data_IF_701304251437
#
_entry.id   IF_701304251437
#
_cell.length_a   1.000
_cell.length_b   1.000
_cell.length_c   1.000
_cell.angle_alpha   90.00
_cell.angle_beta   90.00
_cell.angle_gamma   90.00
#
_symmetry.space_group_name_H-M   'P 1'
#
loop_
_entity.id
_entity.type
_entity.pdbx_description
1 polymer ?
#
# COMPACT_ATOMS: atom_id res chain seq x y z
N UNK A 1 -54.38 -8.40 -26.79
CA UNK A 1 -54.76 -8.08 -28.37
C UNK A 1 -54.59 -9.52 -28.56
N UNK A 2 -55.62 -10.36 -28.64
CA UNK A 2 -55.96 -11.73 -28.77
C UNK A 2 -56.51 -11.94 -30.04
N UNK A 3 -55.34 -12.69 -30.48
CA UNK A 3 -55.54 -12.51 -32.03
C UNK A 3 -56.18 -13.97 -32.16
N UNK A 4 -57.32 -14.16 -32.48
CA UNK A 4 -58.28 -15.74 -32.42
C UNK A 4 -58.20 -16.02 -34.19
N UNK A 5 -57.63 -16.77 -34.47
CA UNK A 5 -57.56 -17.40 -35.68
C UNK A 5 -58.24 -18.68 -35.92
N UNK A 6 -59.24 -18.43 -36.51
CA UNK A 6 -60.20 -19.26 -37.05
C UNK A 6 -59.49 -20.65 -37.98
N UNK A 7 -59.74 -21.55 -37.85
CA UNK A 7 -59.08 -22.69 -38.23
C UNK A 7 -60.00 -22.83 -39.86
N UNK A 8 -59.23 -22.80 -40.81
CA UNK A 8 -60.71 -23.06 -42.12
C UNK A 8 -60.61 -24.62 -41.63
N UNK A 9 -62.35 -24.52 -42.33
CA UNK A 9 -62.61 -25.80 -42.92
C UNK A 9 -62.47 -26.50 -44.07
N UNK A 10 -62.00 -27.88 -44.24
CA UNK A 10 -61.36 -28.69 -45.40
C UNK A 10 -62.79 -28.72 -46.17
N UNK A 11 -62.61 -28.38 -47.14
CA UNK A 11 -63.84 -28.39 -48.20
C UNK A 11 -63.84 -29.98 -49.32
N UNK A 12 -62.74 -31.02 -48.18
CA UNK A 12 -62.65 -32.03 -48.79
C UNK A 12 -63.37 -33.64 -48.68
N UNK A 13 -64.54 -33.06 -47.54
CA UNK A 13 -65.47 -34.48 -47.26
C UNK A 13 -66.40 -34.52 -48.12
N UNK A 14 -65.90 -34.33 -49.02
CA UNK A 14 -66.96 -35.35 -50.42
C UNK A 14 -68.88 -36.41 -49.88
N UNK A 15 -69.64 -36.27 -50.33
CA UNK A 15 -71.41 -36.46 -49.44
C UNK A 15 -71.17 -38.20 -49.72
N UNK A 16 -70.17 -38.62 -50.64
CA UNK A 16 -70.20 -39.73 -51.23
C UNK A 16 -69.54 -40.92 -49.57
N UNK A 17 -69.07 -40.07 -48.65
CA UNK A 17 -68.26 -41.00 -47.59
C UNK A 17 -69.70 -41.58 -46.86
N UNK A 18 -71.08 -40.54 -46.66
CA UNK A 18 -71.54 -40.30 -46.05
C UNK A 18 -73.02 -41.82 -45.97
N UNK A 19 -72.67 -42.34 -47.26
CA UNK A 19 -73.19 -43.43 -47.97
C UNK A 19 -72.92 -44.34 -47.82
N UNK A 20 -71.92 -45.29 -47.08
CA UNK A 20 -71.53 -46.33 -46.77
C UNK A 20 -72.33 -46.84 -45.75
N UNK A 21 -72.96 -47.81 -46.33
CA UNK A 21 -73.65 -48.73 -45.03
C UNK A 21 -72.85 -49.43 -44.14
N UNK A 22 -72.57 -48.61 -42.90
CA UNK A 22 -72.17 -49.01 -41.69
C UNK A 22 -72.35 -50.92 -42.10
N UNK A 23 -71.70 -51.89 -42.50
CA UNK A 23 -71.56 -53.06 -41.92
C UNK A 23 -71.91 -53.34 -41.07
N UNK A 24 -72.71 -53.46 -40.52
CA UNK A 24 -73.14 -53.99 -38.66
C UNK A 24 -72.68 -55.82 -38.68
N UNK A 25 -70.75 -55.61 -38.23
CA UNK A 25 -70.88 -56.37 -38.44
C UNK A 25 -70.97 -56.88 -36.65
N UNK A 26 -72.04 -58.07 -36.56
CA UNK A 26 -72.10 -58.10 -34.58
C UNK A 26 -70.80 -59.13 -34.27
N UNK A 27 -69.94 -58.69 -33.73
CA UNK A 27 -68.75 -59.41 -33.18
C UNK A 27 -69.32 -60.83 -32.15
N UNK A 28 -69.45 -62.21 -32.74
CA UNK A 28 -70.05 -62.91 -32.41
C UNK A 28 -69.07 -64.15 -31.38
N UNK A 29 -67.65 -63.10 -31.52
CA UNK A 29 -66.70 -63.82 -30.57
C UNK A 29 -67.15 -62.96 -29.26
N UNK A 30 -66.85 -64.56 -28.19
CA UNK A 30 -67.14 -64.27 -26.75
C UNK A 30 -66.05 -63.00 -25.88
N UNK A 31 -66.41 -62.18 -25.73
CA UNK A 31 -65.37 -60.77 -25.18
C UNK A 31 -64.20 -61.45 -24.71
N UNK A 32 -64.35 -62.91 -23.68
CA UNK A 32 -62.85 -63.64 -23.21
C UNK A 32 -61.76 -64.11 -24.13
N UNK A 33 -62.05 -64.17 -25.17
CA UNK A 33 -60.90 -64.28 -26.27
C UNK A 33 -60.54 -62.86 -26.84
N UNK A 34 -61.16 -61.80 -27.10
CA UNK A 34 -60.36 -60.74 -27.44
C UNK A 34 -60.36 -59.35 -26.21
N UNK A 35 -60.64 -60.01 -24.92
CA UNK A 35 -59.56 -59.16 -24.10
C UNK A 35 -58.23 -60.12 -23.52
N UNK A 36 -58.38 -61.23 -23.76
CA UNK A 36 -56.80 -61.85 -23.56
C UNK A 36 -56.09 -61.15 -24.64
N UNK A 37 -56.09 -61.08 -25.94
CA UNK A 37 -55.55 -60.83 -26.53
C UNK A 37 -54.69 -59.26 -26.46
N UNK A 38 -55.62 -58.45 -25.90
CA UNK A 38 -55.76 -57.00 -25.80
C UNK A 38 -54.73 -56.91 -24.41
N UNK A 39 -55.32 -57.87 -23.72
CA UNK A 39 -54.15 -57.65 -22.17
C UNK A 39 -52.54 -58.30 -22.19
N UNK A 40 -52.19 -59.38 -22.85
CA UNK A 40 -50.85 -59.32 -23.60
C UNK A 40 -50.34 -58.29 -24.16
N UNK A 41 -51.25 -57.26 -25.23
CA UNK A 41 -50.57 -56.43 -25.64
C UNK A 41 -50.53 -54.99 -24.83
N UNK A 42 -51.20 -54.60 -24.27
CA UNK A 42 -51.31 -53.92 -22.64
C UNK A 42 -50.29 -54.12 -22.13
N UNK A 43 -50.38 -55.79 -21.01
CA UNK A 43 -48.63 -55.78 -20.78
C UNK A 43 -48.23 -55.31 -20.62
N UNK A 44 -47.65 -55.71 -22.11
CA UNK A 44 -46.18 -55.54 -23.06
C UNK A 44 -45.75 -54.15 -22.93
N UNK A 45 -46.82 -53.44 -23.15
CA UNK A 45 -46.89 -51.76 -23.56
C UNK A 45 -46.63 -51.15 -22.19
N UNK A 46 -46.79 -51.80 -20.99
CA UNK A 46 -46.61 -51.06 -19.80
C UNK A 46 -45.47 -51.83 -19.42
N UNK A 47 -44.80 -52.96 -19.76
CA UNK A 47 -43.76 -52.97 -19.22
C UNK A 47 -42.81 -52.25 -19.95
N UNK A 48 -42.87 -51.99 -21.41
CA UNK A 48 -41.97 -51.26 -22.44
C UNK A 48 -41.62 -49.96 -21.57
N UNK A 49 -42.83 -49.42 -21.54
CA UNK A 49 -42.54 -47.91 -21.25
C UNK A 49 -42.44 -47.49 -19.77
N UNK A 50 -42.32 -48.81 -18.80
CA UNK A 50 -41.72 -48.84 -17.27
C UNK A 50 -40.07 -49.04 -17.67
N UNK A 51 -39.76 -49.94 -18.55
CA UNK A 51 -38.20 -50.15 -18.75
C UNK A 51 -37.50 -48.59 -19.63
N UNK A 52 -38.60 -48.02 -20.26
CA UNK A 52 -37.82 -46.69 -20.59
C UNK A 52 -38.01 -45.71 -20.29
N UNK A 53 -39.34 -45.88 -18.92
CA UNK A 53 -38.74 -44.23 -17.42
C UNK A 53 -37.45 -44.93 -17.11
N UNK A 54 -37.05 -46.24 -16.73
CA UNK A 54 -36.32 -46.78 -15.94
C UNK A 54 -35.17 -46.30 -16.73
N UNK A 55 -34.73 -46.20 -17.63
CA UNK A 55 -33.49 -46.06 -18.50
C UNK A 55 -33.81 -44.18 -18.80
N UNK A 56 -34.52 -43.82 -18.47
CA UNK A 56 -34.52 -42.20 -18.52
C UNK A 56 -33.59 -41.53 -17.56
N UNK A 57 -34.73 -42.24 -16.13
CA UNK A 57 -33.74 -42.01 -14.71
C UNK A 57 -32.33 -42.26 -14.68
N UNK A 58 -32.00 -43.44 -15.42
CA UNK A 58 -30.74 -44.08 -15.06
C UNK A 58 -29.67 -42.82 -16.05
N UNK A 59 -29.88 -42.47 -17.01
CA UNK A 59 -29.40 -41.71 -17.84
C UNK A 59 -29.08 -40.25 -17.27
N UNK A 60 -30.41 -39.26 -16.55
CA UNK A 60 -30.38 -38.45 -15.88
C UNK A 60 -29.62 -38.78 -14.92
N UNK A 61 -29.45 -39.93 -13.84
CA UNK A 61 -28.68 -39.91 -12.78
C UNK A 61 -27.40 -39.80 -13.04
N UNK A 62 -27.05 -40.77 -14.14
CA UNK A 62 -25.81 -40.59 -14.49
C UNK A 62 -25.06 -39.30 -14.68
N UNK A 63 -26.03 -38.39 -15.74
CA UNK A 63 -24.85 -37.00 -16.19
C UNK A 63 -25.27 -36.38 -14.34
N UNK A 64 -26.06 -36.12 -14.15
CA UNK A 64 -26.00 -35.63 -12.63
C UNK A 64 -24.42 -36.11 -11.67
N UNK A 65 -24.36 -37.01 -11.71
CA UNK A 65 -22.85 -37.93 -10.99
C UNK A 65 -22.21 -37.15 -11.35
N UNK A 66 -21.93 -37.41 -12.90
CA UNK A 66 -20.47 -36.68 -13.94
C UNK A 66 -20.73 -35.30 -13.40
N UNK A 67 -21.63 -34.59 -13.21
CA UNK A 67 -21.90 -33.00 -13.20
C UNK A 67 -21.23 -32.75 -11.77
N UNK A 68 -21.89 -33.14 -10.58
CA UNK A 68 -20.93 -33.63 -9.68
C UNK A 68 -19.04 -34.01 -9.12
N UNK A 69 -19.35 -34.80 -9.82
CA UNK A 69 -17.95 -35.27 -9.96
C UNK A 69 -16.87 -33.82 -10.43
N UNK A 70 -17.34 -33.08 -12.25
CA UNK A 70 -16.21 -32.43 -12.08
C UNK A 70 -16.55 -31.27 -11.47
N UNK A 71 -17.19 -30.88 -10.47
CA UNK A 71 -17.49 -29.84 -9.51
C UNK A 71 -16.22 -29.60 -8.38
N UNK A 72 -16.62 -31.34 -7.81
CA UNK A 72 -15.68 -31.83 -7.18
C UNK A 72 -14.27 -31.64 -7.18
N UNK A 73 -13.64 -31.63 -8.48
CA UNK A 73 -12.29 -31.50 -9.08
C UNK A 73 -11.94 -30.29 -9.65
N UNK A 74 -13.33 -29.63 -10.13
CA UNK A 74 -12.76 -28.43 -10.27
C UNK A 74 -12.55 -27.26 -9.08
N UNK A 75 -13.44 -27.89 -7.95
CA UNK A 75 -13.16 -27.29 -6.01
C UNK A 75 -11.80 -27.87 -5.57
N UNK A 76 -11.87 -28.68 -6.02
CA UNK A 76 -9.91 -29.33 -5.70
C UNK A 76 -9.01 -29.09 -5.85
N UNK A 77 -8.82 -28.39 -7.65
CA UNK A 77 -8.06 -27.56 -8.11
C UNK A 77 -7.76 -26.51 -7.35
N UNK A 78 -8.75 -25.28 -7.34
CA UNK A 78 -8.87 -24.10 -6.20
C UNK A 78 -8.02 -24.14 -5.74
N UNK A 79 -8.69 -24.68 -4.64
CA UNK A 79 -8.62 -25.07 -3.57
C UNK A 79 -6.72 -25.05 -3.12
N UNK A 80 -6.34 -25.80 -4.39
CA UNK A 80 -4.77 -26.30 -4.43
C UNK A 80 -4.30 -25.36 -4.49
N UNK A 81 -4.89 -24.07 -5.74
CA UNK A 81 -3.79 -23.13 -6.14
C UNK A 81 -4.00 -21.93 -4.59
N UNK A 82 -5.10 -21.86 -4.37
CA UNK A 82 -5.22 -20.62 -3.06
C UNK A 82 -4.36 -21.34 -2.29
N UNK A 83 -3.96 -22.79 -1.99
CA UNK A 83 -2.98 -23.23 -1.09
C UNK A 83 -1.41 -22.89 -1.78
N UNK A 84 -1.51 -23.01 -3.03
CA UNK A 84 -0.37 -22.68 -3.45
C UNK A 84 0.08 -21.28 -3.50
N UNK A 85 -0.67 -20.50 -3.45
CA UNK A 85 -0.33 -19.32 -3.78
C UNK A 85 0.01 -18.55 -1.80
N UNK A 86 -0.92 -19.08 -1.33
CA UNK A 86 -0.86 -18.74 0.21
C UNK A 86 0.58 -19.13 0.77
N UNK A 87 1.31 -20.35 0.07
CA UNK A 87 2.49 -20.67 0.73
C UNK A 87 3.64 -19.83 -0.47
N UNK A 88 3.35 -19.50 -1.44
CA UNK A 88 4.06 -18.58 -2.32
C UNK A 88 4.42 -17.20 -1.25
N UNK A 89 2.96 -16.35 -0.90
CA UNK A 89 3.12 -15.51 0.05
C UNK A 89 3.86 -15.43 1.29
N UNK A 90 3.81 -16.66 1.78
CA UNK A 90 4.14 -17.09 3.19
C UNK A 90 5.90 -17.02 2.88
N UNK A 91 6.51 -16.84 1.59
CA UNK A 91 7.87 -16.65 1.58
C UNK A 91 8.23 -15.64 1.63
N UNK A 92 7.47 -14.77 0.74
CA UNK A 92 7.83 -13.18 1.08
C UNK A 92 7.38 -12.52 1.91
N UNK A 93 6.71 -13.13 3.10
CA UNK A 93 6.47 -12.49 4.18
C UNK A 93 7.74 -11.53 5.42
N UNK A 94 8.49 -12.81 5.00
CA UNK A 94 9.72 -12.17 5.59
C UNK A 94 10.57 -10.86 4.79
N UNK A 95 10.80 -11.17 3.72
CA UNK A 95 11.17 -10.08 2.99
C UNK A 95 10.29 -8.51 3.20
N UNK A 96 8.49 -8.43 2.90
CA UNK A 96 7.59 -7.32 3.96
C UNK A 96 8.69 -7.29 5.32
N UNK A 97 8.79 -8.22 6.06
CA UNK A 97 8.95 -7.88 7.38
C UNK A 97 10.23 -7.50 7.91
N UNK A 98 11.57 -7.60 6.65
CA UNK A 98 12.59 -6.76 6.75
C UNK A 98 12.51 -5.60 6.21
N UNK A 99 11.37 -5.10 5.08
CA UNK A 99 11.25 -3.39 4.76
C UNK A 99 10.36 -2.96 5.17
N UNK A 100 9.68 -3.43 6.32
CA UNK A 100 9.05 -2.63 7.50
C UNK A 100 10.03 -2.52 8.57
N UNK A 101 10.66 -3.15 9.18
CA UNK A 101 11.78 -3.06 9.90
C UNK A 101 12.62 -2.16 9.02
N UNK A 102 13.15 -2.03 8.55
CA UNK A 102 13.91 -0.80 7.89
C UNK A 102 13.76 0.53 7.88
N UNK A 103 12.12 0.22 7.20
CA UNK A 103 11.32 1.84 6.98
C UNK A 103 11.32 2.25 8.89
N UNK A 104 11.31 1.78 9.31
CA UNK A 104 11.01 1.95 11.43
C UNK A 104 12.37 2.47 11.65
N UNK A 105 13.69 1.90 11.50
CA UNK A 105 14.79 2.21 11.86
C UNK A 105 15.10 3.29 11.29
N UNK A 106 14.70 3.75 9.87
CA UNK A 106 14.87 5.25 9.15
C UNK A 106 14.22 6.04 9.65
N UNK A 107 12.58 5.83 10.09
CA UNK A 107 11.96 6.90 10.51
C UNK A 107 12.63 7.08 12.29
N UNK A 108 13.17 6.39 12.97
CA UNK A 108 13.46 6.40 14.14
C UNK A 108 15.11 7.30 13.93
N UNK A 109 15.72 6.68 13.36
CA UNK A 109 17.02 7.43 13.16
C UNK A 109 16.87 9.00 12.49
N UNK A 110 15.67 9.01 11.16
CA UNK A 110 15.10 10.56 11.19
C UNK A 110 14.39 11.11 12.35
N UNK A 111 13.87 10.71 13.29
CA UNK A 111 13.65 11.26 14.63
C UNK A 111 14.97 11.75 15.94
N UNK A 112 16.05 11.38 15.89
CA UNK A 112 16.91 10.76 16.73
C UNK A 112 18.19 12.06 16.38
N UNK A 113 17.58 12.47 14.80
CA UNK A 113 18.37 13.09 14.45
C UNK A 113 18.41 14.78 13.53
N UNK A 114 16.87 14.56 14.03
CA UNK A 114 15.94 15.75 13.38
C UNK A 114 16.46 17.08 14.28
N UNK A 115 16.97 16.58 15.33
CA UNK A 115 17.73 17.45 16.16
C UNK A 115 19.32 17.63 16.52
N UNK A 116 19.52 17.05 15.09
CA UNK A 116 21.17 16.67 15.22
C UNK A 116 21.90 18.52 14.19
N UNK A 117 22.51 18.99 15.15
CA UNK A 117 23.59 19.79 14.48
C UNK A 117 24.43 19.67 13.14
N UNK A 118 23.99 20.45 12.36
CA UNK A 118 25.29 20.68 10.89
C UNK A 118 26.31 21.55 11.76
N UNK A 119 27.44 20.39 12.40
CA UNK A 119 28.80 21.13 12.73
C UNK A 119 29.64 21.74 11.56
N UNK A 120 29.65 21.18 10.56
CA UNK A 120 30.13 21.34 9.47
C UNK A 120 29.98 22.72 8.96
N UNK A 121 28.40 22.86 8.55
CA UNK A 121 27.44 24.44 8.16
C UNK A 121 27.94 25.63 9.14
N UNK A 122 27.79 25.34 10.46
CA UNK A 122 28.10 25.94 11.46
C UNK A 122 29.22 26.32 11.54
N UNK A 123 30.37 25.67 11.38
CA UNK A 123 31.99 25.86 11.92
C UNK A 123 32.05 27.00 10.43
N UNK A 124 31.75 26.37 8.91
CA UNK A 124 32.22 27.25 7.72
C UNK A 124 31.13 28.70 7.99
N UNK A 125 30.42 28.87 8.32
CA UNK A 125 28.97 30.23 8.90
C UNK A 125 30.17 30.63 9.40
N UNK A 126 30.98 30.37 10.93
CA UNK A 126 31.66 31.17 11.40
C UNK A 126 32.98 31.49 11.19
N UNK A 127 33.53 30.41 10.32
CA UNK A 127 34.77 31.30 9.34
C UNK A 127 34.41 32.05 8.55
N UNK A 128 33.68 31.83 7.52
CA UNK A 128 33.29 33.00 6.50
C UNK A 128 32.72 34.43 7.17
N UNK A 129 31.91 34.24 8.09
CA UNK A 129 31.89 35.64 8.84
C UNK A 129 33.20 36.40 9.50
N UNK A 130 34.18 35.78 10.12
CA UNK A 130 35.32 35.79 10.54
C UNK A 130 36.14 36.14 9.32
N UNK A 131 36.10 35.91 8.25
CA UNK A 131 36.83 36.50 7.20
C UNK A 131 36.55 37.87 6.79
N UNK A 132 35.09 37.82 6.24
CA UNK A 132 34.34 39.07 6.31
C UNK A 132 34.85 40.24 6.86
N UNK A 133 35.25 39.83 7.99
CA UNK A 133 35.15 41.03 9.23
C UNK A 133 36.46 40.87 9.42
N UNK A 134 37.77 40.24 8.76
CA UNK A 134 39.40 40.73 8.99
C UNK A 134 39.78 40.24 9.84
N UNK A 135 39.02 39.21 10.13
CA UNK A 135 39.38 38.29 12.14
C UNK A 135 39.86 36.98 11.39
N UNK A 136 41.01 36.54 11.93
CA UNK A 136 41.51 34.87 11.27
C UNK A 136 41.07 34.31 12.95
N UNK A 137 39.99 32.76 12.37
CA UNK A 137 39.86 31.63 13.49
C UNK A 137 41.14 30.90 13.71
N UNK A 138 41.32 30.38 14.85
CA UNK A 138 42.27 29.34 14.95
C UNK A 138 41.86 28.50 15.59
N UNK A 139 41.28 28.97 16.54
CA UNK A 139 40.08 27.32 17.14
C UNK A 139 39.04 28.05 17.16
N UNK A 140 38.21 26.52 17.02
CA UNK A 140 36.65 26.27 17.45
C UNK A 140 36.28 25.19 18.57
N UNK A 141 35.42 25.32 19.28
CA UNK A 141 35.13 24.50 20.33
C UNK A 141 33.85 24.20 20.67
N UNK A 142 33.10 23.65 20.31
CA UNK A 142 31.96 23.85 20.92
C UNK A 142 31.30 22.27 21.65
N UNK A 143 30.17 22.66 22.42
CA UNK A 143 29.86 21.91 23.51
C UNK A 143 28.22 21.79 23.03
N UNK A 144 27.36 21.26 23.06
CA UNK A 144 25.62 20.55 23.00
C UNK A 144 25.48 20.73 24.48
N UNK A 145 25.01 21.50 25.47
CA UNK A 145 25.19 21.06 27.03
C UNK A 145 24.18 22.29 27.11
N UNK A 146 22.80 22.16 26.97
CA UNK A 146 21.49 23.12 27.59
C UNK A 146 21.61 23.58 28.98
N UNK A 147 22.14 22.10 29.89
CA UNK A 147 21.78 22.85 31.30
C UNK A 147 22.92 23.38 31.76
N UNK A 148 24.05 24.11 30.76
CA UNK A 148 25.42 24.86 31.65
C UNK A 148 24.56 26.51 31.21
N UNK A 149 23.87 26.16 30.25
CA UNK A 149 23.48 28.25 29.54
C UNK A 149 22.31 28.43 30.61
N UNK A 150 22.63 29.79 30.61
CA UNK A 150 21.49 30.57 31.49
C UNK A 150 20.24 31.30 30.67
N UNK A 151 20.20 31.53 29.37
CA UNK A 151 19.43 31.51 28.26
C UNK A 151 18.80 30.28 27.51
N UNK A 152 18.10 30.00 26.41
CA UNK A 152 17.21 29.06 25.79
C UNK A 152 18.22 28.48 24.53
N UNK A 153 19.36 28.47 24.99
CA UNK A 153 20.76 27.66 23.81
C UNK A 153 20.74 26.71 24.40
N UNK A 154 21.18 25.58 23.30
CA UNK A 154 21.09 24.09 22.64
C UNK A 154 22.51 23.57 23.31
N UNK A 155 23.84 24.94 22.51
CA UNK A 155 24.93 24.59 23.19
C UNK A 155 25.98 25.83 23.01
N UNK A 156 26.88 25.25 23.51
CA UNK A 156 27.95 26.60 23.62
C UNK A 156 29.28 26.86 22.36
N UNK A 157 29.76 28.01 22.16
CA UNK A 157 30.81 27.79 20.63
C UNK A 157 31.90 28.38 21.22
N UNK A 158 33.17 28.17 21.82
CA UNK A 158 34.32 28.92 22.20
C UNK A 158 34.81 29.29 20.59
N UNK A 159 35.30 30.55 20.19
CA UNK A 159 36.31 31.02 19.14
C UNK A 159 36.81 31.47 19.70
N UNK A 160 38.31 31.25 19.06
CA UNK A 160 39.63 32.10 19.65
C UNK A 160 40.18 32.29 18.30
N UNK A 161 40.84 33.05 18.15
CA UNK A 161 41.65 33.88 16.98
C UNK A 161 42.02 35.42 17.07
N UNK A 162 42.65 35.33 15.90
CA UNK A 162 43.55 36.75 15.82
C UNK A 162 42.84 37.50 15.18
N UNK A 163 42.83 39.03 15.14
CA UNK A 163 42.16 40.36 14.38
C UNK A 163 43.05 41.60 14.29
N UNK A 164 43.31 41.84 13.16
CA UNK A 164 44.17 43.43 13.43
C UNK A 164 44.32 44.24 14.44
N UNK A 165 42.77 44.62 15.41
CA UNK A 165 42.27 45.85 15.62
C UNK A 165 41.29 45.43 16.18
N UNK A 166 41.35 46.00 17.66
CA UNK A 166 39.73 45.92 18.34
C UNK A 166 38.53 46.01 17.53
N UNK A 167 38.84 47.38 16.44
CA UNK A 167 37.20 47.54 15.97
C UNK A 167 36.91 46.23 15.27
N UNK A 168 37.75 45.76 14.42
CA UNK A 168 37.60 44.01 13.80
C UNK A 168 36.66 43.04 13.92
N UNK A 169 37.66 43.18 15.59
CA UNK A 169 36.98 41.92 16.68
C UNK A 169 35.29 42.56 17.29
N UNK A 170 34.69 44.00 17.55
CA UNK A 170 33.57 44.35 17.34
C UNK A 170 32.93 44.23 16.32
N UNK A 171 33.16 44.37 15.20
CA UNK A 171 32.51 43.94 14.15
C UNK A 171 32.34 43.02 13.56
N UNK A 172 32.99 41.56 14.24
CA UNK A 172 33.00 40.39 14.15
C UNK A 172 31.73 39.72 15.11
N UNK A 173 31.97 40.51 16.35
CA UNK A 173 30.73 39.93 17.11
C UNK A 173 29.23 40.61 16.83
N UNK A 174 29.38 41.95 16.34
CA UNK A 174 27.99 42.14 15.67
C UNK A 174 27.84 41.60 14.78
N UNK A 175 28.41 40.76 13.19
CA UNK A 175 28.21 40.02 12.36
C UNK A 175 27.28 38.90 13.45
N UNK A 176 28.48 38.29 13.94
CA UNK A 176 27.89 37.13 14.23
C UNK A 176 26.97 37.42 15.03
N UNK A 177 26.16 38.67 15.84
CA UNK A 177 24.88 38.91 16.57
C UNK A 177 23.82 38.69 15.84
N UNK A 178 24.55 38.87 14.06
CA UNK A 178 23.20 39.53 13.13
C UNK A 178 22.52 37.91 12.56
N UNK A 179 23.44 36.79 12.68
CA UNK A 179 23.04 35.35 12.66
C UNK A 179 22.36 34.58 13.56
N UNK A 180 21.34 35.41 14.76
CA UNK A 180 20.98 35.00 15.39
C UNK A 180 19.84 34.35 14.53
N UNK A 181 18.73 34.73 13.51
CA UNK A 181 18.22 33.77 12.85
C UNK A 181 18.62 32.70 12.35
N UNK A 182 20.05 32.33 12.12
CA UNK A 182 20.82 31.41 11.72
C UNK A 182 21.24 30.23 12.95
N UNK A 183 20.81 30.89 13.82
CA UNK A 183 21.03 29.51 15.07
C UNK A 183 22.28 29.98 16.52
N UNK A 184 22.55 31.36 15.79
CA UNK A 184 23.76 31.53 16.90
C UNK A 184 23.56 33.27 17.61
N UNK A 185 23.38 33.15 19.09
CA UNK A 185 22.94 34.12 19.85
C UNK A 185 23.75 34.69 20.54
N UNK A 186 23.94 35.48 21.24
CA UNK A 186 24.68 36.31 22.48
C UNK A 186 26.40 35.89 22.06
N UNK A 187 26.13 36.11 21.37
CA UNK A 187 28.13 36.44 21.36
C UNK A 187 28.80 37.69 22.38
N UNK A 188 29.45 36.80 23.13
CA UNK A 188 30.38 36.88 24.02
C UNK A 188 31.87 37.22 24.55
N UNK A 189 32.53 38.38 24.35
CA UNK A 189 34.06 38.42 24.65
C UNK A 189 34.38 38.28 25.75
N UNK A 190 35.17 37.19 25.99
CA UNK A 190 35.36 37.05 26.58
C UNK A 190 37.03 37.66 27.88
N UNK A 191 38.26 37.56 26.18
CA UNK A 191 39.05 38.21 26.64
C UNK A 191 39.52 38.63 24.93
N UNK A 192 40.57 39.80 25.28
CA UNK A 192 40.77 40.45 24.15
C UNK A 192 42.44 41.06 24.71
N UNK A 193 43.40 40.61 23.73
CA UNK A 193 44.91 40.83 24.34
C UNK A 193 45.60 41.34 23.11
N UNK A 194 46.62 41.92 23.17
CA UNK A 194 47.46 42.26 22.40
C UNK A 194 48.52 41.42 21.78
N UNK A 195 48.66 40.44 20.88
CA UNK A 195 49.70 39.83 20.16
C UNK A 195 50.98 40.38 20.33
N UNK A 196 52.03 39.59 20.08
CA UNK A 196 53.58 39.63 20.12
C UNK A 196 53.54 40.39 18.89
N UNK A 197 53.19 40.24 17.78
CA UNK A 197 53.89 40.56 16.17
C UNK A 197 52.55 41.46 16.39
N UNK A 198 52.23 42.62 16.30
CA UNK A 198 51.17 43.32 16.08
C UNK A 198 49.18 42.78 16.10
N UNK A 199 48.52 43.38 16.44
CA UNK A 199 47.11 42.67 16.53
C UNK A 199 46.74 42.63 17.92
N UNK A 200 45.56 41.67 17.97
CA UNK A 200 44.51 41.25 19.10
C UNK A 200 44.53 39.57 18.75
N UNK A 201 44.67 39.13 20.02
CA UNK A 201 44.13 38.00 20.06
C UNK A 201 42.89 38.13 20.96
N UNK A 202 41.82 37.57 20.59
CA UNK A 202 40.37 37.48 21.21
C UNK A 202 40.29 35.96 21.97
N UNK A 203 39.52 35.80 22.66
CA UNK A 203 38.21 34.54 22.89
C UNK A 203 36.98 35.08 22.98
N UNK A 204 36.23 34.06 22.12
CA UNK A 204 34.37 34.84 22.60
C UNK A 204 33.80 33.74 22.58
N UNK A 205 32.50 33.67 23.13
CA UNK A 205 31.74 32.77 23.27
C UNK A 205 30.46 32.99 22.43
N UNK A 206 30.03 32.18 21.74
CA UNK A 206 28.40 32.23 21.32
C UNK A 206 27.45 31.25 21.53
N UNK A 207 26.23 31.61 21.89
CA UNK A 207 25.42 30.49 22.27
C UNK A 207 24.31 29.72 20.74
N UNK A 208 24.38 28.32 20.76
CA UNK A 208 23.83 27.95 19.98
C UNK A 208 22.35 28.07 19.88
N UNK A 209 21.58 28.11 19.54
CA UNK A 209 19.88 28.08 19.38
C UNK A 209 19.53 27.51 19.26
N UNK A 210 18.35 26.74 19.27
CA UNK A 210 17.29 25.43 18.69
C UNK A 210 17.48 25.82 16.85
N UNK A 211 16.90 27.47 16.06
CA UNK A 211 17.04 27.37 14.93
C UNK A 211 18.35 26.46 13.95
N UNK A 212 19.31 26.59 14.87
CA UNK A 212 20.49 25.68 14.49
C UNK A 212 20.50 24.47 14.15
N UNK A 213 19.27 23.76 15.07
CA UNK A 213 18.57 22.05 15.11
C UNK A 213 18.16 21.82 13.98
N UNK A 214 18.65 21.53 12.62
CA UNK A 214 18.17 21.85 11.37
C UNK A 214 17.95 20.16 11.19
N UNK A 215 18.62 19.04 11.70
CA UNK A 215 18.96 17.66 11.53
C UNK A 215 19.50 17.52 9.90
N UNK A 216 20.34 16.49 10.36
CA UNK A 216 21.18 16.03 9.19
C UNK A 216 20.18 15.20 7.75
N UNK A 217 19.01 14.82 8.28
CA UNK A 217 18.51 14.15 7.52
C UNK A 217 16.95 14.69 7.67
N UNK A 218 16.86 15.85 7.92
CA UNK A 218 15.50 16.73 8.03
C UNK A 218 15.28 16.67 6.32
N UNK A 219 13.47 16.37 6.45
CA UNK A 219 13.37 17.96 4.49
C UNK A 219 13.87 18.88 4.95
N UNK A 220 14.27 19.55 6.00
CA UNK A 220 13.64 21.26 6.32
C UNK A 220 15.07 21.60 5.89
N UNK A 221 15.48 22.62 4.95
CA UNK A 221 16.77 23.00 4.53
C UNK A 221 16.98 24.37 5.76
N UNK A 222 18.37 24.03 6.60
CA UNK A 222 18.90 24.69 7.67
C UNK A 222 18.94 26.18 7.18
N UNK A 223 18.99 26.91 8.01
CA UNK A 223 19.07 28.40 7.37
C UNK A 223 20.62 28.48 7.40
N UNK A 224 21.51 27.78 8.50
CA UNK A 224 22.59 28.13 8.47
C UNK A 224 23.30 27.40 7.09
N UNK A 225 22.56 26.77 6.39
CA UNK A 225 23.25 26.55 5.02
C UNK A 225 23.78 24.86 4.78
N UNK A 226 22.41 23.98 4.86
CA UNK A 226 22.89 22.53 4.73
C UNK A 226 21.31 21.35 4.59
N UNK A 227 21.71 20.29 4.23
CA UNK A 227 20.36 20.03 4.24
C UNK A 227 20.12 18.96 4.76
#
# INVERSE_FOLDING_TARGET
MTTTALMPVDPSVTPQQAARVLSIRANLLPQDISDGRRARRTRTAVLVAVVLVLNGLGYWYWQAAAERKDADAEYAAITKQVADVQRGQNKYQEVVKIRNRNTLVEGQLAKLMADDLSWQAMLDLVRTTGTASKTTVTQISGSLNAAALKSDGVGLLSVSGTAPDKKAVADYVKALAALGKKGLADPFVSNVATAAGGGVNFNLTVSITDPALCGKYSVKKCPSGGN
#
